data_IF_070775997723
#
_entry.id   IF_070775997723
#
_cell.length_a   1.000
_cell.length_b   1.000
_cell.length_c   1.000
_cell.angle_alpha   90.00
_cell.angle_beta   90.00
_cell.angle_gamma   90.00
#
_symmetry.space_group_name_H-M   'P 1'
#
loop_
_entity.id
_entity.type
_entity.pdbx_description
1 polymer ?
#
# COMPACT_ATOMS: atom_id res chain seq x y z
N UNK A 1 -7.39 -4.29 -11.97
CA UNK A 1 -7.15 -4.10 -10.89
C UNK A 1 -7.31 -4.09 -9.40
N UNK A 2 -7.37 -4.94 -9.09
CA UNK A 2 -8.07 -5.31 -7.79
C UNK A 2 -7.62 -4.05 -6.51
N UNK A 3 -8.81 -4.05 -5.96
CA UNK A 3 -9.16 -2.98 -4.68
C UNK A 3 -9.54 -3.64 -3.84
N UNK A 4 -8.57 -3.54 -2.34
CA UNK A 4 -8.77 -3.73 -1.49
C UNK A 4 -9.22 -2.94 -0.50
N UNK A 5 -10.67 -2.98 0.42
CA UNK A 5 -10.61 -1.70 1.53
C UNK A 5 -10.17 -1.82 2.77
N UNK A 6 -9.43 -1.28 3.29
CA UNK A 6 -7.96 -1.06 4.26
C UNK A 6 -9.07 -0.72 5.48
N UNK A 7 -9.07 -1.10 6.68
CA UNK A 7 -9.66 -0.79 7.84
C UNK A 7 -8.97 -0.27 8.55
N UNK A 8 -8.21 0.84 7.76
CA UNK A 8 -7.15 1.95 8.25
C UNK A 8 -8.01 3.61 8.74
N UNK A 9 -7.59 3.92 10.19
CA UNK A 9 -7.57 5.11 10.23
C UNK A 9 -6.96 6.29 9.49
N UNK A 10 -6.30 5.80 8.19
CA UNK A 10 -5.23 6.69 7.30
C UNK A 10 -5.85 6.51 6.25
N UNK A 11 -5.65 5.56 5.63
CA UNK A 11 -5.89 4.29 4.31
C UNK A 11 -7.23 4.31 3.97
N UNK A 12 -7.77 4.37 2.90
CA UNK A 12 -9.50 4.61 2.45
C UNK A 12 -9.07 2.99 2.12
N UNK A 13 -8.53 3.18 0.58
CA UNK A 13 -8.47 1.72 0.17
C UNK A 13 -6.77 1.53 -0.65
N UNK A 14 -6.54 0.33 -1.08
CA UNK A 14 -5.20 -0.02 -1.82
C UNK A 14 -5.58 -1.03 -3.01
N UNK A 15 -5.25 -0.31 -4.11
CA UNK A 15 -5.10 -0.72 -5.48
C UNK A 15 -4.20 -1.49 -5.75
N UNK A 16 -3.96 -2.83 -6.71
CA UNK A 16 -2.98 -3.23 -7.00
C UNK A 16 -3.36 -3.51 -8.21
N UNK A 17 -2.11 -3.45 -9.46
CA UNK A 17 -1.88 -4.07 -10.40
C UNK A 17 -0.41 -3.91 -10.44
N UNK A 18 -0.10 -5.11 -11.70
CA UNK A 18 1.38 -5.52 -12.13
C UNK A 18 2.53 -4.96 -11.16
N UNK A 19 2.22 -5.22 -9.95
CA UNK A 19 3.71 -5.23 -9.31
C UNK A 19 3.39 -3.67 -8.91
N UNK A 20 2.57 -2.58 -8.95
CA UNK A 20 2.07 -1.31 -8.45
C UNK A 20 1.04 -1.60 -7.69
N UNK A 21 1.21 -0.99 -6.06
CA UNK A 21 0.57 -0.56 -5.14
C UNK A 21 0.21 0.93 -5.11
N UNK A 22 -1.64 0.94 -5.67
CA UNK A 22 -1.99 2.57 -5.14
C UNK A 22 -2.15 2.32 -4.17
N UNK A 23 -2.31 3.29 -3.01
CA UNK A 23 -2.42 3.41 -1.59
C UNK A 23 -3.47 4.81 -1.78
N UNK A 24 -4.33 4.75 -1.37
CA UNK A 24 -5.21 5.45 -1.46
C UNK A 24 -5.65 6.53 0.18
N UNK A 25 -5.12 7.69 0.42
CA UNK A 25 -5.22 8.19 1.68
C UNK A 25 -6.51 8.57 1.75
N UNK A 26 -7.60 8.79 3.07
CA UNK A 26 -8.61 9.00 3.63
C UNK A 26 -8.70 10.79 3.36
N UNK A 27 -7.59 11.27 2.95
CA UNK A 27 -7.00 12.95 2.90
C UNK A 27 -7.30 12.80 1.85
N UNK A 28 -7.29 12.36 0.65
CA UNK A 28 -7.16 12.25 -1.38
C UNK A 28 -6.08 12.10 -1.71
N UNK A 29 -5.24 12.08 -0.93
CA UNK A 29 -4.05 11.90 -1.36
C UNK A 29 -4.03 10.17 -2.24
N UNK A 30 -3.09 10.25 -2.86
CA UNK A 30 -2.68 8.79 -3.53
C UNK A 30 -1.29 8.45 -3.61
N UNK A 31 -0.27 7.56 -3.39
CA UNK A 31 0.92 7.26 -3.29
C UNK A 31 1.22 5.86 -4.09
N UNK A 32 2.14 6.04 -5.17
CA UNK A 32 2.31 4.32 -6.08
C UNK A 32 3.82 4.28 -5.39
N UNK A 33 3.61 2.72 -5.17
CA UNK A 33 4.78 2.03 -4.89
C UNK A 33 4.38 1.04 -5.52
N UNK A 34 5.89 1.00 -5.87
CA UNK A 34 6.85 -0.57 -6.62
C UNK A 34 6.86 -1.48 -5.91
N UNK A 35 6.17 -2.68 -6.06
CA UNK A 35 6.89 -3.77 -5.50
C UNK A 35 7.83 -4.25 -6.07
N UNK A 36 8.87 -4.93 -5.00
CA UNK A 36 10.09 -5.61 -5.01
C UNK A 36 9.66 -7.31 -4.91
N UNK A 37 8.84 -7.25 -4.65
CA UNK A 37 8.49 -8.79 -4.30
C UNK A 37 7.25 -9.44 -4.27
N UNK A 38 6.36 -10.07 -5.37
CA UNK A 38 4.75 -10.56 -5.15
C UNK A 38 4.28 -10.61 -3.70
N UNK A 39 5.48 -11.68 -3.30
CA UNK A 39 4.84 -12.07 -2.04
C UNK A 39 4.54 -11.40 -0.72
N UNK A 40 5.32 -10.03 -0.96
CA UNK A 40 4.52 -8.69 -0.08
C UNK A 40 3.48 -8.47 0.12
N UNK A 41 2.64 -8.44 -1.18
CA UNK A 41 1.41 -8.15 -1.45
C UNK A 41 0.52 -9.15 -0.73
N UNK A 42 0.68 -10.48 -0.47
CA UNK A 42 0.16 -10.96 0.30
C UNK A 42 0.24 -11.19 1.38
N UNK A 43 1.30 -10.71 1.71
CA UNK A 43 1.57 -10.39 3.48
C UNK A 43 1.14 -9.13 3.80
N UNK A 44 0.68 -8.07 3.16
CA UNK A 44 0.31 -6.95 3.59
C UNK A 44 -1.17 -7.41 3.18
N UNK A 45 -1.84 -8.17 2.37
CA UNK A 45 -3.73 -8.72 2.50
C UNK A 45 -3.41 -9.45 3.74
N UNK A 46 -3.13 -9.95 3.99
CA UNK A 46 -2.94 -11.33 5.24
C UNK A 46 -2.88 -10.50 6.53
N UNK A 47 -2.06 -9.37 6.42
CA UNK A 47 -2.32 -8.40 7.88
C UNK A 47 -3.07 -8.15 8.87
N UNK A 48 -3.16 -8.50 9.86
CA UNK A 48 -4.24 -8.04 10.76
C UNK A 48 -4.25 -6.46 10.42
N UNK A 49 -3.31 -5.63 10.53
CA UNK A 49 -2.87 -4.64 11.03
C UNK A 49 -2.20 -3.74 9.64
N UNK A 50 -3.33 -3.38 8.57
CA UNK A 50 -2.84 -3.08 7.56
C UNK A 50 -1.75 -1.78 7.65
N UNK A 51 -2.50 -0.65 8.46
CA UNK A 51 -1.67 -0.06 8.93
C UNK A 51 -0.42 -0.07 9.71
N UNK A 52 0.07 -0.43 10.53
CA UNK A 52 1.24 -0.78 10.94
C UNK A 52 2.50 -1.84 10.24
N UNK A 53 1.69 -2.56 9.31
CA UNK A 53 2.08 -2.76 8.07
C UNK A 53 2.84 -1.81 6.76
N UNK A 54 1.72 -0.69 6.59
CA UNK A 54 2.22 -0.07 5.62
C UNK A 54 3.53 1.13 6.04
N UNK A 55 3.31 1.06 7.26
CA UNK A 55 4.66 2.08 8.00
C UNK A 55 6.09 1.60 8.08
N UNK A 56 5.93 0.12 8.55
CA UNK A 56 6.94 -0.83 8.44
C UNK A 56 7.41 -1.13 7.58
N UNK A 57 6.87 -1.39 6.80
CA UNK A 57 7.40 -1.61 4.96
C UNK A 57 7.24 -1.04 3.97
N UNK A 58 6.67 -0.40 3.78
CA UNK A 58 6.20 0.75 2.53
C UNK A 58 6.87 1.69 2.93
N UNK A 59 6.67 2.45 4.29
CA UNK A 59 7.00 3.93 4.70
C UNK A 59 8.41 3.88 4.75
N UNK A 60 9.23 2.51 5.95
CA UNK A 60 9.94 2.38 5.98
C UNK A 60 11.01 1.97 3.87
N UNK A 61 10.68 1.85 3.36
CA UNK A 61 11.00 1.61 2.01
C UNK A 61 11.50 0.21 1.91
N UNK A 62 11.70 -0.71 3.01
CA UNK A 62 12.21 -1.78 3.03
C UNK A 62 11.67 -2.68 1.82
N UNK A 63 10.67 -3.02 1.34
CA UNK A 63 10.37 -3.79 0.62
C UNK A 63 9.17 -3.18 -0.65
N UNK A 64 9.09 -2.21 -0.46
CA UNK A 64 8.54 -0.87 -1.64
C UNK A 64 9.13 -0.15 -2.13
N UNK A 65 9.21 0.47 -3.21
CA UNK A 65 9.93 1.79 -3.53
C UNK A 65 8.92 2.45 -4.05
N UNK A 66 8.77 4.02 -3.26
CA UNK A 66 7.72 5.02 -3.72
C UNK A 66 8.04 5.56 -4.85
N UNK A 67 7.02 5.69 -6.10
CA UNK A 67 7.59 5.65 -7.22
C UNK A 67 6.77 7.48 -7.00
N UNK A 68 5.95 7.93 -6.91
CA UNK A 68 4.92 9.03 -6.98
C UNK A 68 3.89 9.00 -5.98
N UNK A 69 3.99 10.54 -5.89
CA UNK A 69 2.98 11.03 -4.89
C UNK A 69 2.08 11.96 -5.85
N UNK A 70 0.85 11.76 -5.57
CA UNK A 70 -0.48 12.59 -6.26
C UNK A 70 -1.21 13.05 -5.16
N UNK A 71 -1.07 14.09 -5.37
CA UNK A 71 -1.93 15.27 -4.64
C UNK A 71 -3.18 15.78 -5.13
#
# INVERSE_FOLDING_TARGET
MQKIEVNSHKISHVSYQHLLLTVALKTGEKFIYRLLDAKTFKEFIDSADKDKFYRNQIEANKKFKRIQLFV
#
